data_IF_543230373234
#
_entry.id   IF_543230373234
#
_cell.length_a   1.000
_cell.length_b   1.000
_cell.length_c   1.000
_cell.angle_alpha   90.00
_cell.angle_beta   90.00
_cell.angle_gamma   90.00
#
_symmetry.space_group_name_H-M   'P 1'
#
loop_
_entity.id
_entity.type
_entity.pdbx_description
1 polymer ?
#
# COMPACT_ATOMS: atom_id res chain seq x y z
N UNK A 1 3.57 -2.58 -18.20
CA UNK A 1 5.09 -1.74 -17.66
C UNK A 1 3.37 -1.24 -16.40
N UNK A 2 4.51 -1.61 -15.34
CA UNK A 2 4.10 -1.44 -13.94
C UNK A 2 3.54 0.06 -13.81
N UNK A 3 2.55 0.75 -13.18
CA UNK A 3 2.24 1.81 -12.87
C UNK A 3 3.56 2.52 -11.65
N UNK A 4 3.61 3.84 -11.99
CA UNK A 4 4.90 4.49 -11.36
C UNK A 4 4.93 3.88 -9.58
N UNK A 5 3.77 4.14 -9.37
CA UNK A 5 3.18 3.74 -7.77
C UNK A 5 3.58 2.09 -7.47
N UNK A 6 3.28 1.35 -8.14
CA UNK A 6 3.87 -0.04 -7.79
C UNK A 6 5.42 -0.46 -8.06
N UNK A 7 6.58 0.59 -8.42
CA UNK A 7 7.89 0.94 -8.78
C UNK A 7 7.84 1.71 -7.27
N UNK A 8 7.24 2.59 -6.24
CA UNK A 8 7.60 3.52 -5.39
C UNK A 8 7.41 2.07 -4.22
N UNK A 9 6.19 1.00 -4.72
CA UNK A 9 5.56 0.32 -3.20
C UNK A 9 6.98 -0.77 -3.01
N UNK A 10 7.48 -0.84 -4.52
CA UNK A 10 8.90 -1.93 -4.15
C UNK A 10 9.62 -1.59 -3.15
N UNK A 11 10.11 0.10 -3.43
CA UNK A 11 11.26 0.64 -2.33
C UNK A 11 11.10 1.01 -1.03
N UNK A 12 9.86 0.72 -0.76
CA UNK A 12 9.37 0.62 0.62
C UNK A 12 9.91 -0.37 1.67
N UNK A 13 10.24 -0.08 2.83
CA UNK A 13 10.74 -1.40 3.60
C UNK A 13 9.22 -1.88 4.64
N UNK A 14 9.20 -3.28 4.71
CA UNK A 14 8.27 -3.74 5.97
C UNK A 14 8.12 -3.08 7.16
N UNK A 15 7.08 -2.34 7.31
CA UNK A 15 6.41 -1.77 8.39
C UNK A 15 6.40 0.12 8.48
N UNK A 16 6.64 0.53 7.07
CA UNK A 16 6.86 1.93 6.58
C UNK A 16 5.60 2.38 7.27
N UNK A 17 5.31 3.82 7.63
CA UNK A 17 4.28 3.84 8.15
C UNK A 17 3.22 4.62 7.36
N UNK A 18 2.30 4.62 7.14
CA UNK A 18 1.11 4.78 6.08
C UNK A 18 -0.04 5.20 7.43
N UNK A 19 -1.20 6.19 6.79
CA UNK A 19 -2.14 7.01 7.13
C UNK A 19 -3.20 6.39 6.27
N UNK A 20 -2.71 6.16 5.12
CA UNK A 20 -3.91 5.86 4.21
C UNK A 20 -3.43 5.61 2.60
N UNK A 21 -4.38 4.30 1.56
CA UNK A 21 -4.17 4.83 0.35
C UNK A 21 -5.25 4.81 -0.26
N UNK A 22 -5.58 5.69 -1.40
CA UNK A 22 -6.45 6.04 -2.17
C UNK A 22 -6.84 4.23 -3.44
N UNK A 23 -8.09 3.13 -3.03
CA UNK A 23 -7.61 2.60 -4.75
C UNK A 23 -9.22 2.41 -4.79
N UNK A 24 -9.19 2.57 -6.12
CA UNK A 24 -10.46 2.84 -7.06
C UNK A 24 -11.12 3.62 -6.60
N UNK A 25 -10.48 4.59 -6.22
CA UNK A 25 -11.26 6.43 -5.39
C UNK A 25 -11.76 6.04 -4.18
N UNK A 26 -11.36 4.90 -3.30
CA UNK A 26 -11.83 4.66 -1.80
C UNK A 26 -10.94 5.33 -1.41
N UNK A 27 -10.42 5.92 -0.42
CA UNK A 27 -9.92 6.19 0.39
C UNK A 27 -9.86 4.85 1.84
N UNK A 28 -9.17 3.98 1.87
CA UNK A 28 -8.59 3.24 2.70
C UNK A 28 -8.02 3.16 4.04
N UNK A 29 -8.33 3.24 5.18
CA UNK A 29 -7.04 3.31 6.00
C UNK A 29 -6.21 2.20 6.62
N UNK A 30 -4.90 2.56 6.49
CA UNK A 30 -3.83 1.23 6.67
C UNK A 30 -3.03 1.78 7.83
N UNK A 31 -2.19 1.33 8.44
CA UNK A 31 -1.08 1.83 9.68
C UNK A 31 0.47 1.38 8.74
N UNK A 32 0.53 0.50 8.24
CA UNK A 32 1.96 0.33 7.56
C UNK A 32 1.81 -0.35 6.22
N UNK A 33 3.06 -1.09 5.64
CA UNK A 33 3.38 -1.70 4.38
C UNK A 33 3.21 -3.10 5.36
N UNK A 34 3.38 -4.26 4.72
CA UNK A 34 4.17 -5.42 5.08
C UNK A 34 5.24 -6.35 4.07
N UNK A 35 4.48 -6.21 2.94
CA UNK A 35 5.39 -6.74 1.73
C UNK A 35 4.43 -6.89 0.49
N UNK A 36 5.63 -6.64 -0.29
CA UNK A 36 4.99 -6.17 -1.77
C UNK A 36 5.61 -7.74 -2.91
N UNK A 37 4.56 -8.30 -3.52
CA UNK A 37 5.22 -9.70 -4.09
C UNK A 37 5.01 -8.76 -5.74
N UNK A 38 6.33 -8.92 -6.37
CA UNK A 38 6.48 -8.37 -7.70
C UNK A 38 5.73 -9.28 -8.71
N UNK A 39 5.21 -10.78 -8.73
CA UNK A 39 5.30 -11.79 -9.49
C UNK A 39 3.41 -11.33 -9.55
N UNK A 40 2.78 -11.47 -8.50
CA UNK A 40 1.59 -10.90 -9.01
C UNK A 40 0.74 -9.25 -8.31
N UNK A 41 2.03 -8.60 -8.50
CA UNK A 41 1.76 -7.28 -8.13
C UNK A 41 0.94 -7.02 -6.68
N UNK A 42 0.58 -7.67 -6.22
CA UNK A 42 -0.26 -7.83 -4.55
C UNK A 42 0.54 -7.06 -3.56
N UNK A 43 0.24 -5.52 -2.99
CA UNK A 43 0.52 -5.74 -2.05
C UNK A 43 0.26 -5.75 -0.51
N UNK A 44 0.72 -6.02 0.54
CA UNK A 44 0.17 -6.53 2.03
C UNK A 44 0.30 -5.29 2.76
N UNK A 45 -0.85 -4.21 3.54
CA UNK A 45 -1.27 -3.82 4.71
C UNK A 45 -1.20 -4.19 5.78
N UNK A 46 -1.17 -3.55 6.60
CA UNK A 46 -1.78 -3.62 8.18
C UNK A 46 -2.99 -2.57 8.42
N UNK A 47 -4.51 -3.05 8.40
CA UNK A 47 -5.53 -1.35 8.89
C UNK A 47 -4.77 -0.92 9.94
N UNK A 48 -6.02 -0.12 10.34
CA UNK A 48 -5.51 0.49 11.81
C UNK A 48 -6.31 -0.34 13.01
N UNK A 49 -7.09 -1.15 12.83
CA UNK A 49 -7.94 -2.26 13.36
C UNK A 49 -6.64 -3.45 13.64
N UNK A 50 -5.83 -3.59 12.87
CA UNK A 50 -4.91 -4.78 13.01
C UNK A 50 -4.91 -5.89 11.69
N UNK A 51 -6.02 -5.57 11.39
CA UNK A 51 -6.46 -7.00 10.28
C UNK A 51 -5.22 -6.60 8.64
N UNK A 52 -5.19 -7.53 7.99
CA UNK A 52 -4.66 -7.80 6.86
C UNK A 52 -5.81 -7.04 5.85
N UNK A 53 -4.86 -6.44 5.04
CA UNK A 53 -5.73 -5.34 3.68
C UNK A 53 -4.80 -6.01 2.37
N UNK A 54 -5.26 -6.46 1.30
CA UNK A 54 -4.32 -6.92 0.38
C UNK A 54 -4.75 -6.01 -0.80
N UNK A 55 -3.96 -5.73 -1.90
CA UNK A 55 -4.40 -4.41 -3.09
C UNK A 55 -3.39 -4.62 -4.25
N UNK A 56 -4.31 -5.01 -5.55
CA UNK A 56 -2.99 -4.86 -6.17
C UNK A 56 -2.61 -3.37 -6.56
N UNK A 57 -1.49 -3.20 -6.81
CA UNK A 57 -0.76 -1.79 -6.82
C UNK A 57 -1.39 -1.12 -7.88
N UNK A 58 -1.63 -1.44 -8.89
CA UNK A 58 -2.35 -0.87 -9.87
C UNK A 58 -3.52 -0.30 -9.79
N UNK A 59 -4.46 -0.81 -8.63
CA UNK A 59 -5.51 -0.11 -8.63
C UNK A 59 -5.31 0.93 -7.04
N UNK A 60 -4.75 1.10 -6.80
CA UNK A 60 -3.78 2.52 -6.23
C UNK A 60 -3.55 3.35 -6.97
N UNK A 61 -4.03 4.83 -6.55
CA UNK A 61 -4.08 5.71 -7.11
C UNK A 61 -2.98 6.96 -6.49
N UNK A 62 -3.13 6.54 -4.83
CA UNK A 62 -2.36 7.15 -4.25
C UNK A 62 -1.56 6.58 -2.64
N UNK A 63 -0.85 6.91 -2.10
CA UNK A 63 -0.32 6.74 -1.05
C UNK A 63 -0.13 7.44 0.24
N UNK A 64 -0.81 7.84 1.10
CA UNK A 64 -0.34 8.99 2.40
C UNK A 64 0.06 8.44 3.21
N UNK A 65 1.82 8.55 3.28
CA UNK A 65 2.41 8.23 4.81
C UNK A 65 2.12 9.04 5.47
N UNK A 66 2.54 8.78 7.13
CA UNK A 66 2.29 8.94 8.07
C UNK A 66 3.52 9.94 8.36
N UNK A 67 2.92 11.16 8.61
CA UNK A 67 4.10 12.17 8.75
C UNK A 67 4.98 12.38 10.38
N UNK A 68 4.09 11.79 11.70
CA UNK A 68 4.47 11.55 12.40
C UNK A 68 6.07 11.65 13.20
#
# INVERSE_FOLDING_TARGET
MSKPICELIKTLNPGTKLSGIIAQGAQIQVSNVVSYNESTRLVTFINTSGNTVIADCEDIAAIEFDNQ
#
